data_IF_849446064717
#
_entry.id   IF_849446064717
#
_cell.length_a   1.000
_cell.length_b   1.000
_cell.length_c   1.000
_cell.angle_alpha   90.00
_cell.angle_beta   90.00
_cell.angle_gamma   90.00
#
_symmetry.space_group_name_H-M   'P 1'
#
loop_
_entity.id
_entity.type
_entity.pdbx_description
1 polymer ?
#
# COMPACT_ATOMS: atom_id res chain seq x y z
N UNK A 1 17.07 -2.05 -15.35
CA UNK A 1 17.49 -3.13 -16.68
C UNK A 1 18.13 -4.72 -15.73
N UNK A 2 19.31 -4.48 -15.72
CA UNK A 2 20.15 -5.66 -14.91
C UNK A 2 19.41 -6.75 -14.56
N UNK A 3 18.78 -6.32 -13.43
CA UNK A 3 18.20 -7.01 -12.35
C UNK A 3 16.43 -7.60 -13.47
N UNK A 4 15.93 -7.15 -14.17
CA UNK A 4 14.73 -7.68 -14.51
C UNK A 4 15.33 -8.92 -15.87
N UNK A 5 16.35 -8.26 -16.45
CA UNK A 5 16.47 -8.60 -17.37
C UNK A 5 18.10 -10.16 -17.07
N UNK A 6 18.55 -10.12 -15.64
CA UNK A 6 19.20 -11.31 -15.27
C UNK A 6 18.08 -12.01 -14.46
N UNK A 7 16.83 -12.01 -14.00
CA UNK A 7 16.04 -12.43 -13.31
C UNK A 7 15.43 -13.31 -14.44
N UNK A 8 14.79 -13.01 -16.16
CA UNK A 8 14.05 -13.47 -16.94
C UNK A 8 15.23 -13.93 -17.69
N UNK A 9 16.54 -14.26 -17.61
CA UNK A 9 17.78 -15.12 -18.31
C UNK A 9 18.31 -16.14 -17.43
N UNK A 10 18.05 -16.00 -16.32
CA UNK A 10 18.71 -16.64 -15.47
C UNK A 10 17.90 -18.34 -15.38
N UNK A 11 16.30 -18.51 -15.25
CA UNK A 11 16.08 -19.64 -16.10
C UNK A 11 16.53 -20.30 -17.32
N UNK A 12 17.19 -19.50 -18.23
CA UNK A 12 17.61 -20.22 -19.34
C UNK A 12 18.91 -20.63 -19.45
N UNK A 13 19.77 -20.55 -18.65
CA UNK A 13 20.99 -20.31 -18.16
C UNK A 13 20.92 -22.13 -17.31
N UNK A 14 20.31 -22.44 -16.41
CA UNK A 14 19.79 -23.77 -16.38
C UNK A 14 19.67 -24.85 -16.70
N UNK A 15 18.92 -24.63 -18.43
CA UNK A 15 18.71 -26.01 -19.14
C UNK A 15 19.72 -26.34 -20.03
N UNK A 16 20.87 -25.82 -19.66
CA UNK A 16 22.19 -26.41 -20.72
C UNK A 16 22.79 -27.80 -20.24
N UNK A 17 22.67 -27.72 -18.41
CA UNK A 17 22.74 -28.90 -17.63
C UNK A 17 22.13 -30.00 -17.75
N UNK A 18 21.96 -30.56 -19.07
CA UNK A 18 20.87 -31.79 -19.04
C UNK A 18 20.90 -33.20 -18.03
N UNK A 19 21.70 -32.79 -17.30
CA UNK A 19 22.12 -33.29 -15.90
C UNK A 19 21.52 -34.48 -15.00
N UNK A 20 20.92 -33.79 -14.37
CA UNK A 20 19.98 -33.98 -12.57
C UNK A 20 18.69 -34.04 -12.90
N UNK A 21 18.05 -35.06 -12.69
CA UNK A 21 16.82 -35.69 -12.22
C UNK A 21 16.25 -35.21 -11.28
N UNK A 22 15.49 -34.04 -11.76
CA UNK A 22 14.85 -33.40 -11.01
C UNK A 22 13.46 -32.55 -11.85
N UNK A 23 12.53 -33.08 -12.08
CA UNK A 23 11.39 -33.28 -13.46
C UNK A 23 10.30 -32.11 -12.63
N UNK A 24 10.26 -31.73 -11.16
CA UNK A 24 8.94 -31.19 -10.50
C UNK A 24 10.01 -29.53 -10.46
N UNK A 25 10.91 -29.60 -10.27
CA UNK A 25 11.35 -28.13 -9.92
C UNK A 25 11.71 -27.10 -11.76
N UNK A 26 12.23 -28.10 -12.42
CA UNK A 26 12.24 -27.78 -14.30
C UNK A 26 10.94 -27.22 -14.15
N UNK A 27 9.55 -27.73 -13.80
CA UNK A 27 8.29 -27.08 -14.24
C UNK A 27 8.19 -25.91 -13.68
N UNK A 28 8.37 -25.56 -12.83
CA UNK A 28 8.36 -24.25 -11.40
C UNK A 28 9.03 -23.65 -12.57
N UNK A 29 10.24 -23.77 -12.81
CA UNK A 29 10.95 -22.75 -13.62
C UNK A 29 10.55 -22.16 -14.79
N UNK A 30 9.80 -23.13 -15.64
CA UNK A 30 9.14 -22.36 -17.05
C UNK A 30 8.33 -20.97 -15.91
N UNK A 31 7.40 -21.21 -15.05
CA UNK A 31 6.74 -20.30 -14.57
C UNK A 31 7.42 -18.97 -14.12
N UNK A 32 8.63 -18.95 -14.23
CA UNK A 32 9.64 -17.91 -14.00
C UNK A 32 8.99 -16.76 -15.65
N UNK A 33 9.20 -17.67 -16.50
CA UNK A 33 8.83 -16.96 -17.80
C UNK A 33 7.68 -15.66 -17.86
N UNK A 34 6.49 -16.04 -17.16
CA UNK A 34 5.65 -15.11 -17.02
C UNK A 34 6.46 -13.67 -16.24
N UNK A 35 7.60 -13.98 -15.66
CA UNK A 35 8.22 -12.78 -15.25
C UNK A 35 8.84 -11.81 -16.74
N UNK A 36 8.15 -12.11 -18.00
CA UNK A 36 8.92 -11.75 -19.13
C UNK A 36 7.33 -10.25 -19.51
N UNK A 37 6.08 -10.94 -18.92
CA UNK A 37 5.44 -9.88 -18.84
C UNK A 37 5.46 -8.58 -18.05
N UNK A 38 6.37 -8.28 -16.96
CA UNK A 38 6.86 -7.31 -16.38
C UNK A 38 7.73 -6.18 -17.21
N UNK A 39 7.99 -7.14 -18.49
CA UNK A 39 8.72 -6.29 -19.66
C UNK A 39 7.64 -5.34 -20.34
N UNK A 40 6.98 -6.36 -20.57
CA UNK A 40 5.40 -5.33 -21.66
C UNK A 40 5.17 -4.28 -20.76
N UNK A 41 4.69 -4.57 -19.20
CA UNK A 41 4.19 -3.55 -18.11
C UNK A 41 4.94 -2.03 -18.36
N UNK A 42 6.79 -2.36 -18.66
CA UNK A 42 7.75 -1.09 -18.43
C UNK A 42 7.68 -0.59 -19.87
N UNK A 43 7.27 -1.30 -21.19
CA UNK A 43 7.53 -0.10 -22.61
C UNK A 43 6.22 0.20 -22.65
N UNK A 44 4.99 -0.06 -22.24
CA UNK A 44 4.05 0.85 -21.74
C UNK A 44 4.12 2.24 -21.17
N UNK A 45 4.07 2.89 -22.43
CA UNK A 45 3.54 4.56 -22.12
C UNK A 45 2.55 5.13 -20.50
N UNK A 46 2.12 4.15 -20.93
CA UNK A 46 0.80 4.40 -19.62
C UNK A 46 1.69 4.28 -18.00
N UNK A 47 2.73 3.32 -17.93
CA UNK A 47 3.34 2.69 -16.68
C UNK A 47 4.09 3.29 -16.34
N UNK A 48 5.01 3.79 -17.72
CA UNK A 48 6.31 4.97 -17.46
C UNK A 48 5.71 6.41 -16.82
N UNK A 49 4.56 6.47 -17.16
CA UNK A 49 3.62 7.59 -16.39
C UNK A 49 3.58 7.78 -15.03
N UNK A 50 2.49 6.44 -14.84
CA UNK A 50 2.18 6.28 -13.73
C UNK A 50 3.93 5.86 -12.11
N UNK A 51 4.77 5.03 -12.90
CA UNK A 51 6.04 5.07 -12.35
C UNK A 51 6.69 6.41 -11.83
N UNK A 52 6.23 7.72 -12.74
CA UNK A 52 7.04 8.42 -12.66
C UNK A 52 6.24 9.78 -12.36
N UNK A 53 4.92 9.74 -11.69
CA UNK A 53 4.06 10.15 -10.77
C UNK A 53 4.19 9.90 -9.37
N UNK A 54 4.64 8.11 -8.82
CA UNK A 54 5.00 7.57 -7.83
C UNK A 54 6.36 8.23 -7.44
N UNK A 55 7.53 8.12 -8.72
CA UNK A 55 8.71 9.04 -8.18
C UNK A 55 8.50 10.45 -7.77
N UNK A 56 8.00 10.99 -8.20
CA UNK A 56 7.74 12.57 -8.10
C UNK A 56 6.58 12.81 -7.04
N UNK A 57 5.65 12.04 -6.62
CA UNK A 57 5.04 12.43 -5.52
C UNK A 57 5.56 11.81 -3.96
N UNK A 58 6.47 10.81 -4.48
CA UNK A 58 7.10 10.31 -3.06
C UNK A 58 7.11 10.57 -2.16
N UNK A 59 7.90 11.91 -1.73
CA UNK A 59 7.83 12.96 -0.19
C UNK A 59 6.29 13.08 -0.24
N UNK A 60 5.30 13.92 -0.72
CA UNK A 60 3.90 14.20 -0.86
C UNK A 60 3.39 12.49 0.21
N UNK A 61 3.23 11.11 -0.68
CA UNK A 61 2.83 10.20 -0.02
C UNK A 61 3.41 10.01 1.35
N UNK A 62 4.81 10.24 1.52
CA UNK A 62 4.95 9.68 2.59
C UNK A 62 4.92 10.75 3.80
N UNK A 63 4.35 11.65 3.33
CA UNK A 63 3.63 12.90 4.04
C UNK A 63 2.92 12.54 4.70
N UNK A 64 1.67 12.04 4.06
CA UNK A 64 0.37 11.44 4.42
C UNK A 64 0.76 10.18 5.16
N UNK A 65 1.47 9.58 4.69
CA UNK A 65 1.40 8.52 5.68
C UNK A 65 2.19 8.37 7.19
N UNK A 66 3.03 9.61 7.10
CA UNK A 66 3.12 9.88 8.41
C UNK A 66 1.88 10.59 9.27
N UNK A 67 1.37 11.34 8.51
CA UNK A 67 0.06 12.15 9.20
C UNK A 67 -0.89 10.54 9.59
N UNK A 68 -1.39 9.55 8.70
CA UNK A 68 -2.10 8.56 9.12
C UNK A 68 -1.27 7.74 10.34
N UNK A 69 0.07 7.65 10.35
CA UNK A 69 0.52 6.87 11.63
C UNK A 69 0.41 7.56 12.97
N UNK A 70 0.44 9.11 12.90
CA UNK A 70 0.22 10.03 13.46
C UNK A 70 -1.01 10.01 14.25
N UNK A 71 -2.37 10.00 13.00
CA UNK A 71 -3.28 9.95 13.80
C UNK A 71 -3.92 8.42 14.24
N UNK A 72 -3.50 7.40 14.00
CA UNK A 72 -3.51 6.34 14.48
C UNK A 72 -3.32 6.35 16.16
N UNK A 73 -2.17 6.82 15.76
CA UNK A 73 -1.48 6.43 17.41
C UNK A 73 -1.85 7.55 18.54
N UNK A 74 -2.70 8.57 17.79
CA UNK A 74 -3.17 9.96 18.51
C UNK A 74 -4.55 9.14 19.27
N UNK A 75 -5.37 8.06 18.02
CA UNK A 75 -6.77 8.01 18.26
C UNK A 75 -6.47 6.68 19.26
N UNK A 76 -5.72 6.10 19.06
CA UNK A 76 -5.27 4.77 20.09
C UNK A 76 -5.08 5.50 21.75
N UNK A 77 -4.00 5.92 22.11
CA UNK A 77 -3.91 6.65 22.84
C UNK A 77 -4.89 7.37 23.96
N UNK A 78 -5.58 8.02 23.30
CA UNK A 78 -6.92 8.57 23.82
C UNK A 78 -7.91 7.64 23.96
N UNK A 79 -8.46 6.46 22.84
CA UNK A 79 -9.52 5.80 23.27
C UNK A 79 -9.03 4.81 24.45
N UNK A 80 -7.70 4.15 24.32
CA UNK A 80 -7.13 3.79 25.27
C UNK A 80 -7.34 3.45 26.51
N UNK A 81 -7.76 4.95 27.01
CA UNK A 81 -7.69 5.78 28.49
C UNK A 81 -8.88 6.17 28.78
N UNK A 82 -10.05 6.04 27.22
CA UNK A 82 -10.98 6.59 27.54
C UNK A 82 -12.10 5.52 27.67
N UNK A 83 -11.79 4.50 27.24
CA UNK A 83 -12.50 3.26 26.87
C UNK A 83 -11.92 2.01 27.22
N UNK A 84 -11.45 1.85 28.73
CA UNK A 84 -10.13 1.06 29.20
C UNK A 84 -11.17 -0.55 29.09
N UNK A 85 -12.38 -0.77 29.37
CA UNK A 85 -13.11 -2.18 29.31
C UNK A 85 -13.80 -2.42 27.99
N UNK A 86 -13.72 -1.65 26.71
CA UNK A 86 -13.89 -1.96 25.55
C UNK A 86 -13.09 -2.20 24.44
N UNK A 87 -11.24 -2.36 24.84
CA UNK A 87 -10.18 -2.41 24.70
C UNK A 87 -9.32 -3.26 25.11
N UNK A 88 -9.54 -4.52 24.92
CA UNK A 88 -8.52 -5.62 25.96
C UNK A 88 -7.00 -5.64 25.77
N UNK A 89 -6.23 -4.99 24.84
CA UNK A 89 -5.12 -4.69 24.70
C UNK A 89 -4.87 -3.38 23.70
N UNK A 90 -3.27 -2.56 23.75
CA UNK A 90 -3.40 -1.72 23.19
C UNK A 90 -3.27 -1.80 21.76
N UNK A 91 -3.20 -2.71 21.38
CA UNK A 91 -2.82 -3.63 19.77
C UNK A 91 -4.34 -3.47 19.34
N UNK A 92 -5.30 -4.01 19.77
CA UNK A 92 -7.02 -3.80 20.08
C UNK A 92 -7.46 -2.16 19.58
N UNK A 93 -6.88 -1.17 20.30
CA UNK A 93 -7.00 0.22 19.94
C UNK A 93 -6.52 0.72 18.71
N UNK A 94 -5.10 0.24 17.98
CA UNK A 94 -4.47 0.36 17.05
C UNK A 94 -5.17 0.01 16.25
N UNK A 95 -5.48 -1.26 16.29
CA UNK A 95 -6.58 -2.37 15.29
C UNK A 95 -7.68 -1.99 15.29
N UNK A 96 -8.53 -0.95 16.07
CA UNK A 96 -9.64 -0.26 15.47
C UNK A 96 -9.41 1.08 15.03
N UNK A 97 -8.46 2.15 15.47
CA UNK A 97 -8.02 3.39 14.74
C UNK A 97 -7.43 3.13 13.20
N UNK A 98 -7.09 2.03 13.29
CA UNK A 98 -6.79 1.56 11.68
C UNK A 98 -7.86 1.20 10.79
N UNK A 99 -8.86 0.61 11.15
CA UNK A 99 -9.93 0.43 10.04
C UNK A 99 -11.08 1.46 10.37
N UNK A 100 -10.84 2.22 11.41
CA UNK A 100 -11.77 3.63 11.32
C UNK A 100 -11.54 4.49 10.41
N UNK A 101 -9.59 4.77 10.39
CA UNK A 101 -9.09 5.61 9.55
C UNK A 101 -9.23 5.25 8.07
N UNK A 102 -9.20 3.86 7.93
CA UNK A 102 -9.05 3.06 6.44
C UNK A 102 -10.44 3.12 5.85
N UNK A 103 -11.70 3.84 7.10
CA UNK A 103 -13.19 3.48 6.93
C UNK A 103 -14.04 2.10 6.07
N UNK A 104 -12.71 1.59 6.60
CA UNK A 104 -12.80 -0.50 6.72
C UNK A 104 -14.66 -0.69 7.83
N UNK A 105 -14.07 -0.08 9.10
CA UNK A 105 -15.10 -0.50 9.83
C UNK A 105 -15.54 -1.80 10.32
N UNK A 106 -14.88 -2.88 10.48
CA UNK A 106 -15.18 -4.10 10.68
C UNK A 106 -16.67 -4.13 11.62
N UNK A 107 -16.79 -3.28 12.60
CA UNK A 107 -17.64 -3.19 13.58
C UNK A 107 -17.38 -4.48 14.74
N UNK A 108 -16.21 -5.15 14.82
CA UNK A 108 -15.72 -5.96 15.62
C UNK A 108 -15.71 -5.55 17.29
N UNK A 109 -15.28 -4.34 17.10
CA UNK A 109 -14.25 -3.39 18.55
C UNK A 109 -14.54 -2.62 18.35
N UNK A 110 -15.01 -1.56 19.34
CA UNK A 110 -15.77 -0.25 18.62
C UNK A 110 -15.92 0.13 20.85
N UNK A 111 -15.78 1.82 20.60
CA UNK A 111 -16.69 2.70 21.54
C UNK A 111 -17.62 2.43 22.29
N UNK A 112 -18.00 1.98 23.32
CA UNK A 112 -19.23 1.88 23.66
C UNK A 112 -19.69 3.23 24.66
N UNK A 113 -18.77 3.54 25.51
CA UNK A 113 -19.28 4.96 26.46
C UNK A 113 -19.67 6.31 25.71
N UNK A 114 -20.47 7.27 25.76
CA UNK A 114 -21.02 8.25 25.21
C UNK A 114 -19.98 9.34 24.70
N UNK A 115 -18.97 9.43 25.77
CA UNK A 115 -17.18 10.00 25.47
C UNK A 115 -16.41 9.42 24.06
N UNK A 116 -16.31 8.19 24.29
CA UNK A 116 -15.75 7.53 23.31
C UNK A 116 -16.51 7.40 21.93
N UNK A 117 -17.80 7.54 22.06
CA UNK A 117 -18.32 7.43 20.67
C UNK A 117 -18.14 9.09 20.08
N UNK A 118 -18.16 9.97 20.93
CA UNK A 118 -17.74 11.56 20.84
C UNK A 118 -16.41 11.81 20.04
N UNK A 119 -15.58 11.32 20.53
CA UNK A 119 -14.35 11.18 20.02
C UNK A 119 -14.04 10.29 18.24
N UNK A 120 -15.05 8.89 18.52
CA UNK A 120 -14.79 8.60 17.12
C UNK A 120 -15.64 9.44 16.10
N UNK A 121 -16.64 9.94 16.75
CA UNK A 121 -17.30 10.86 15.19
C UNK A 121 -16.21 12.11 15.30
N UNK A 122 -15.77 12.65 16.04
CA UNK A 122 -15.05 13.89 15.58
C UNK A 122 -13.78 13.22 14.78
N UNK A 123 -13.05 11.81 15.34
CA UNK A 123 -12.07 11.50 14.20
C UNK A 123 -12.39 10.66 13.52
N UNK A 124 -13.62 10.30 12.77
CA UNK A 124 -13.79 10.12 11.53
C UNK A 124 -13.92 10.94 10.74
N UNK A 125 -14.32 12.51 10.14
CA UNK A 125 -14.00 13.64 9.99
C UNK A 125 -12.51 13.61 9.71
N UNK A 126 -11.44 13.89 10.60
CA UNK A 126 -10.29 14.04 10.31
C UNK A 126 -9.88 12.48 9.46
N UNK A 127 -10.09 11.29 9.31
CA UNK A 127 -9.92 9.88 8.74
C UNK A 127 -10.21 10.12 7.79
N UNK A 128 -11.39 10.92 6.83
CA UNK A 128 -11.91 11.21 5.82
C UNK A 128 -11.00 11.97 4.89
N UNK A 129 -10.08 12.56 5.62
CA UNK A 129 -9.33 14.27 5.06
C UNK A 129 -8.10 13.63 4.70
N UNK A 130 -7.59 12.67 5.16
CA UNK A 130 -6.11 11.87 5.65
C UNK A 130 -6.33 11.29 4.72
N UNK A 131 -7.66 9.98 4.16
CA UNK A 131 -7.75 9.53 3.26
C UNK A 131 -8.16 9.57 1.55
N UNK A 132 -8.62 10.86 1.82
CA UNK A 132 -8.38 11.82 0.15
C UNK A 132 -6.97 12.07 -0.25
N UNK A 133 -5.80 12.58 0.78
CA UNK A 133 -4.66 12.94 0.05
C UNK A 133 -4.32 12.11 -0.77
N UNK A 134 -3.99 10.71 -0.73
CA UNK A 134 -2.92 9.94 -1.53
C UNK A 134 -3.51 9.46 -2.47
N UNK A 135 -5.17 9.57 -2.95
CA UNK A 135 -5.87 9.66 -4.25
C UNK A 135 -5.53 11.25 -5.16
N UNK A 136 -5.93 11.90 -4.04
CA UNK A 136 -5.42 13.50 -5.15
C UNK A 136 -4.01 13.78 -5.27
N UNK A 137 -3.44 13.54 -4.64
CA UNK A 137 -1.27 13.74 -5.07
C UNK A 137 -1.61 12.98 -6.32
N UNK A 138 -2.26 11.53 -6.23
CA UNK A 138 -2.12 10.60 -7.31
C UNK A 138 -2.05 11.23 -8.56
N UNK A 139 -3.59 11.72 -8.83
CA UNK A 139 -4.46 12.19 -9.85
C UNK A 139 -3.64 13.58 -10.33
N UNK A 140 -3.27 14.47 -8.89
CA UNK A 140 -2.78 15.91 -9.54
C UNK A 140 -1.17 15.16 -10.39
N UNK A 141 -0.59 14.18 -9.81
CA UNK A 141 0.84 13.96 -10.15
C UNK A 141 0.36 13.67 -11.69
N UNK A 142 -0.26 12.69 -11.99
CA UNK A 142 -1.13 12.33 -13.37
C UNK A 142 -1.10 13.17 -14.08
N UNK A 143 -2.13 14.09 -13.66
CA UNK A 143 -2.81 15.28 -14.62
C UNK A 143 -1.06 15.75 -15.40
N UNK A 144 -0.06 16.36 -14.79
CA UNK A 144 0.78 16.99 -14.84
C UNK A 144 2.01 16.32 -15.82
N UNK A 145 2.14 14.59 -15.46
CA UNK A 145 2.65 13.99 -16.51
C UNK A 145 2.42 13.53 -17.51
N UNK A 146 0.93 13.74 -17.93
CA UNK A 146 0.12 13.50 -19.39
C UNK A 146 0.17 15.14 -19.82
N UNK A 147 0.36 16.29 -19.11
CA UNK A 147 0.48 17.52 -19.85
C UNK A 147 1.78 17.94 -20.69
N UNK A 148 3.11 17.63 -19.33
CA UNK A 148 4.27 17.53 -20.14
C UNK A 148 4.34 16.55 -21.40
N UNK A 149 3.77 15.72 -21.46
CA UNK A 149 3.79 14.55 -22.93
C UNK A 149 3.39 15.21 -23.82
N UNK A 150 2.36 16.22 -23.94
CA UNK A 150 2.22 17.26 -25.22
C UNK A 150 2.67 17.92 -25.84
N UNK A 151 3.89 18.39 -25.31
CA UNK A 151 4.58 19.23 -25.33
C UNK A 151 5.86 18.34 -26.30
#
# INVERSE_FOLDING_TARGET
MAIIDLLSILPSINMINKGFKSLKTIRLIRTFRVLRIFKSFRYSKNIQIILQVEKNSKKALIAVLYLAIGYIFVCTLIIFNVEPDSFNTFFDAIYWATISLTTVGYGDIYPITTLGRIITMVSSFMGIAIVALPASIITAGYMKEIESDKI
#
